data_IF_133744314309
#
_entry.id   IF_133744314309
#
_cell.length_a   1.000
_cell.length_b   1.000
_cell.length_c   1.000
_cell.angle_alpha   90.00
_cell.angle_beta   90.00
_cell.angle_gamma   90.00
#
_symmetry.space_group_name_H-M   'P 1'
#
loop_
_entity.id
_entity.type
_entity.pdbx_description
1 polymer ?
#
# COMPACT_ATOMS: atom_id res chain seq x y z
N UNK A 1 -12.45 -37.19 16.37
CA UNK A 1 -12.81 -35.29 16.25
C UNK A 1 -12.27 -34.73 17.61
N UNK A 2 -11.38 -33.61 16.94
CA UNK A 2 -10.91 -32.80 18.30
C UNK A 2 -11.72 -31.92 18.09
N UNK A 3 -12.30 -31.57 19.75
CA UNK A 3 -12.84 -30.25 20.04
C UNK A 3 -11.33 -29.35 20.27
N UNK A 4 -11.41 -28.07 20.49
CA UNK A 4 -11.18 -26.86 20.70
C UNK A 4 -11.64 -26.22 21.85
N UNK A 5 -11.56 -26.08 22.69
CA UNK A 5 -12.44 -25.16 24.10
C UNK A 5 -11.41 -24.26 24.25
N UNK A 6 -11.51 -22.77 23.99
CA UNK A 6 -10.99 -21.50 24.60
C UNK A 6 -11.85 -21.07 25.69
N UNK A 7 -11.20 -20.48 27.00
CA UNK A 7 -11.90 -19.89 28.57
C UNK A 7 -11.32 -18.58 28.08
N UNK A 8 -11.52 -17.89 28.57
CA UNK A 8 -11.23 -16.55 28.84
C UNK A 8 -11.62 -15.58 30.02
N UNK A 9 -10.59 -15.97 31.00
CA UNK A 9 -10.58 -15.09 32.37
C UNK A 9 -9.77 -14.30 32.56
N UNK A 10 -9.96 -12.98 32.94
CA UNK A 10 -9.13 -12.01 33.77
C UNK A 10 -7.47 -12.33 33.11
N UNK A 11 -7.27 -11.85 31.91
CA UNK A 11 -6.02 -11.44 31.39
C UNK A 11 -5.07 -12.77 31.10
N UNK A 12 -5.97 -14.41 30.92
CA UNK A 12 -5.26 -15.67 30.94
C UNK A 12 -6.46 -16.13 30.29
N UNK A 13 -5.39 -16.71 28.97
CA UNK A 13 -6.24 -17.65 28.00
C UNK A 13 -5.76 -19.07 28.87
N UNK A 14 -6.77 -19.88 28.77
CA UNK A 14 -6.64 -21.56 28.84
C UNK A 14 -6.65 -22.58 27.59
N UNK A 15 -6.01 -23.24 27.27
CA UNK A 15 -6.08 -23.43 26.19
C UNK A 15 -6.25 -25.25 26.97
N UNK A 16 -7.08 -25.94 26.23
CA UNK A 16 -7.62 -27.76 26.77
C UNK A 16 -8.02 -28.12 24.91
N UNK A 17 -7.46 -29.14 25.42
CA UNK A 17 -7.54 -30.17 24.40
C UNK A 17 -8.19 -31.39 24.51
N UNK A 18 -9.39 -31.62 24.39
CA UNK A 18 -9.90 -33.24 24.80
C UNK A 18 -10.67 -33.89 23.52
N UNK A 19 -9.82 -34.88 23.50
CA UNK A 19 -9.93 -36.25 22.38
C UNK A 19 -11.29 -36.70 22.85
N UNK A 20 -11.92 -36.84 21.66
CA UNK A 20 -13.45 -37.82 21.70
C UNK A 20 -13.29 -38.76 20.65
N UNK A 21 -13.01 -39.80 21.13
CA UNK A 21 -13.33 -41.20 20.33
C UNK A 21 -12.50 -41.48 19.14
N UNK A 22 -11.31 -42.23 19.63
CA UNK A 22 -10.42 -42.59 18.99
C UNK A 22 -10.33 -44.45 19.15
N UNK A 23 -10.76 -45.33 18.79
CA UNK A 23 -11.10 -46.96 19.31
C UNK A 23 -9.58 -47.59 18.83
N UNK A 24 -8.46 -47.78 19.42
CA UNK A 24 -7.16 -48.53 19.07
C UNK A 24 -6.33 -48.88 20.11
N UNK A 25 -5.25 -49.74 19.55
CA UNK A 25 -4.24 -50.04 21.05
C UNK A 25 -3.58 -49.16 21.35
N UNK A 26 -3.13 -47.53 20.52
CA UNK A 26 -1.99 -47.17 20.62
C UNK A 26 -2.14 -45.79 21.39
N UNK A 27 -3.40 -45.69 22.39
CA UNK A 27 -3.53 -44.34 22.97
C UNK A 27 -3.60 -44.50 24.38
N UNK A 28 -2.38 -45.04 24.76
CA UNK A 28 -2.15 -45.27 26.42
C UNK A 28 -1.12 -44.14 26.97
N UNK A 29 -1.14 -43.30 26.21
CA UNK A 29 0.25 -41.98 26.82
C UNK A 29 -0.20 -40.72 25.94
N UNK A 30 -1.34 -39.96 26.61
CA UNK A 30 -2.06 -39.03 26.45
C UNK A 30 -2.34 -38.58 28.07
N UNK A 31 -1.74 -38.66 28.80
CA UNK A 31 -2.12 -38.71 30.68
C UNK A 31 -1.71 -36.76 30.04
N UNK A 32 -3.15 -35.81 29.95
CA UNK A 32 -3.53 -34.38 30.86
C UNK A 32 -2.23 -33.39 29.73
N UNK A 33 -2.28 -33.13 29.22
CA UNK A 33 -1.64 -31.64 28.89
C UNK A 33 -1.80 -31.03 30.07
N UNK A 34 -1.13 -30.37 30.56
CA UNK A 34 -1.33 -29.21 31.68
C UNK A 34 -1.72 -28.11 31.36
N UNK A 35 -2.83 -27.59 31.86
CA UNK A 35 -3.83 -26.58 31.68
C UNK A 35 -2.44 -25.24 31.52
N UNK A 36 -1.65 -24.54 30.69
CA UNK A 36 -0.56 -23.97 30.49
C UNK A 36 -1.66 -22.61 30.34
N UNK A 37 -1.61 -21.67 31.19
CA UNK A 37 -2.04 -20.40 31.42
C UNK A 37 -1.09 -19.16 30.91
N UNK A 38 -1.72 -19.01 29.70
CA UNK A 38 -0.62 -18.30 28.98
C UNK A 38 -1.18 -16.48 28.51
N UNK A 39 -0.29 -15.81 29.36
CA UNK A 39 -0.54 -14.17 29.27
C UNK A 39 -0.88 -13.60 28.01
N UNK A 40 -1.75 -12.81 27.65
CA UNK A 40 -2.64 -12.61 26.36
C UNK A 40 -1.42 -11.83 25.42
N UNK A 41 -0.81 -11.44 25.71
CA UNK A 41 0.54 -10.73 24.62
C UNK A 41 1.42 -11.98 24.06
N UNK A 42 0.84 -13.22 24.43
CA UNK A 42 1.49 -14.21 23.62
C UNK A 42 0.73 -15.46 22.88
N UNK A 43 -0.32 -14.73 22.80
CA UNK A 43 -1.31 -15.44 22.49
C UNK A 43 -2.04 -15.68 20.73
N UNK A 44 -1.18 -14.38 20.26
CA UNK A 44 -1.22 -14.24 18.41
C UNK A 44 -0.25 -16.03 18.11
N UNK A 45 0.91 -16.16 18.95
CA UNK A 45 2.00 -16.95 18.43
C UNK A 45 1.19 -18.82 18.82
N UNK A 46 1.02 -18.58 19.98
CA UNK A 46 -0.01 -19.89 20.10
C UNK A 46 -1.12 -20.43 19.37
N UNK A 47 -1.94 -19.25 18.65
CA UNK A 47 -2.89 -19.37 17.58
C UNK A 47 -2.47 -19.81 16.53
N UNK A 48 -1.60 -19.34 15.98
CA UNK A 48 -0.66 -19.53 14.65
C UNK A 48 -0.31 -20.68 14.78
N UNK A 49 0.53 -21.23 15.93
CA UNK A 49 0.95 -22.53 15.98
C UNK A 49 -0.12 -23.53 15.82
N UNK A 50 -1.38 -23.64 16.54
CA UNK A 50 -2.42 -24.27 16.21
C UNK A 50 -2.74 -24.65 15.37
N UNK A 51 -3.26 -23.48 14.39
CA UNK A 51 -3.90 -23.58 13.10
C UNK A 51 -2.49 -23.95 12.24
N UNK A 52 -2.09 -23.99 12.37
CA UNK A 52 -0.49 -24.43 11.27
C UNK A 52 -0.73 -26.34 11.88
N UNK A 53 -0.89 -26.95 13.29
CA UNK A 53 -0.73 -28.19 13.64
C UNK A 53 -2.03 -28.30 13.20
N UNK A 54 -3.25 -28.04 13.19
CA UNK A 54 -4.59 -28.55 12.36
C UNK A 54 -4.30 -28.50 10.65
N UNK A 55 -3.48 -27.55 9.71
CA UNK A 55 -3.50 -28.00 8.17
C UNK A 55 -2.59 -29.12 8.08
N UNK A 56 -1.68 -29.68 8.60
CA UNK A 56 -0.51 -30.57 8.52
C UNK A 56 -1.31 -31.77 9.04
N UNK A 57 -1.01 -32.85 8.64
CA UNK A 57 -1.17 -34.55 9.06
C UNK A 57 -0.06 -35.01 9.69
N UNK A 58 1.35 -33.93 9.44
CA UNK A 58 2.40 -34.97 9.97
C UNK A 58 2.69 -34.33 11.52
N UNK A 59 2.68 -35.67 12.15
CA UNK A 59 3.75 -35.53 13.38
C UNK A 59 5.05 -34.86 14.06
N UNK A 60 5.56 -34.15 12.38
CA UNK A 60 6.73 -34.05 12.78
C UNK A 60 6.45 -32.37 13.40
N UNK A 61 4.84 -31.27 13.27
CA UNK A 61 5.10 -30.31 13.64
C UNK A 61 4.66 -30.38 15.05
N UNK A 62 4.75 -31.48 16.20
CA UNK A 62 4.56 -31.56 16.91
C UNK A 62 6.01 -31.34 18.07
N UNK A 63 6.94 -31.81 17.27
CA UNK A 63 8.63 -32.30 17.65
C UNK A 63 9.03 -30.62 17.91
N UNK A 64 8.38 -29.70 16.51
CA UNK A 64 9.36 -28.77 16.88
C UNK A 64 8.88 -27.68 17.85
N UNK A 65 7.12 -27.41 18.04
CA UNK A 65 6.80 -26.38 18.45
C UNK A 65 6.80 -26.84 20.26
N UNK A 66 7.30 -28.09 20.61
CA UNK A 66 7.92 -28.76 21.87
C UNK A 66 9.29 -27.80 22.38
N UNK A 67 10.28 -28.18 20.81
CA UNK A 67 11.35 -27.05 21.46
C UNK A 67 11.48 -25.87 21.52
N UNK A 68 10.60 -25.15 20.30
CA UNK A 68 10.34 -23.57 20.83
C UNK A 68 9.88 -23.72 22.35
N UNK A 69 8.84 -24.14 22.84
CA UNK A 69 8.56 -23.85 24.26
C UNK A 69 9.80 -24.24 25.57
N UNK A 70 10.48 -25.12 25.16
CA UNK A 70 11.44 -25.08 25.86
C UNK A 70 12.85 -24.07 25.95
N UNK A 71 13.09 -23.74 24.40
CA UNK A 71 14.39 -22.97 24.34
C UNK A 71 14.08 -21.25 25.18
N UNK A 72 12.63 -21.16 25.07
CA UNK A 72 12.08 -20.15 25.99
C UNK A 72 11.57 -20.33 27.63
N UNK A 73 12.35 -21.00 28.33
CA UNK A 73 12.00 -21.15 29.54
C UNK A 73 13.34 -20.29 29.54
N UNK A 74 13.57 -18.81 30.48
CA UNK A 74 14.23 -18.43 31.23
C UNK A 74 14.15 -19.08 32.52
N UNK A 75 15.35 -19.55 32.76
CA UNK A 75 16.55 -19.91 33.86
C UNK A 75 16.37 -18.72 34.45
N UNK A 76 15.78 -18.84 35.86
CA UNK A 76 16.08 -17.77 36.76
C UNK A 76 14.58 -17.70 37.17
N UNK A 77 14.24 -18.23 37.98
CA UNK A 77 13.06 -18.20 39.32
C UNK A 77 14.15 -18.42 40.62
N UNK A 78 15.00 -17.86 41.22
CA UNK A 78 15.25 -17.80 42.40
C UNK A 78 14.27 -18.06 43.39
N UNK A 79 14.00 -18.40 44.82
CA UNK A 79 12.93 -17.86 45.85
C UNK A 79 13.82 -16.30 45.72
N UNK A 80 12.94 -15.63 46.05
CA UNK A 80 12.89 -13.93 46.51
C UNK A 80 12.45 -14.53 48.10
N UNK A 81 13.19 -14.11 48.86
CA UNK A 81 13.20 -13.53 50.34
C UNK A 81 13.10 -12.16 50.10
N UNK A 82 11.86 -11.78 51.06
CA UNK A 82 11.17 -10.34 50.99
C UNK A 82 11.94 -10.22 52.23
N UNK A 83 13.05 -9.36 52.04
CA UNK A 83 13.22 -8.41 53.54
C UNK A 83 13.10 -6.78 52.74
N UNK A 84 12.49 -6.15 53.42
CA UNK A 84 11.55 -4.50 53.09
C UNK A 84 13.29 -3.51 52.60
N UNK A 85 12.71 -2.45 52.36
CA UNK A 85 13.09 -1.29 51.93
C UNK A 85 14.16 -0.81 50.57
N UNK A 86 13.26 -0.81 49.57
CA UNK A 86 13.76 0.91 48.86
C UNK A 86 12.65 1.29 47.80
N UNK A 87 11.64 2.33 48.36
CA UNK A 87 10.80 3.00 47.70
C UNK A 87 11.12 3.74 46.40
N UNK A 88 11.94 3.13 45.17
CA UNK A 88 12.12 3.90 43.92
C UNK A 88 12.22 2.96 42.70
N UNK A 89 11.57 1.68 42.99
CA UNK A 89 11.60 0.89 41.64
C UNK A 89 10.02 1.02 40.86
N UNK A 90 9.00 1.42 41.35
CA UNK A 90 7.53 1.42 40.94
C UNK A 90 7.21 2.13 39.64
N UNK A 91 7.94 3.11 38.99
CA UNK A 91 7.62 3.91 38.01
C UNK A 91 7.64 3.26 36.25
N UNK A 92 8.48 2.15 36.16
CA UNK A 92 8.09 1.50 34.76
C UNK A 92 7.55 0.50 34.88
N UNK A 93 6.88 0.20 35.28
CA UNK A 93 5.66 -1.02 35.35
C UNK A 93 4.23 -0.65 35.19
N UNK A 94 4.45 0.79 35.59
CA UNK A 94 3.29 1.56 35.53
C UNK A 94 2.98 2.49 34.22
N UNK A 95 4.13 2.76 33.34
CA UNK A 95 4.45 3.37 32.04
C UNK A 95 3.74 2.32 31.22
N UNK A 96 3.76 0.88 31.20
CA UNK A 96 3.30 0.07 30.09
C UNK A 96 2.59 0.04 30.18
N UNK A 97 1.75 -0.31 31.44
CA UNK A 97 -0.13 -0.42 31.69
C UNK A 97 -0.80 0.78 31.37
N UNK A 98 0.01 1.75 31.33
CA UNK A 98 -0.69 3.26 30.82
C UNK A 98 -1.05 3.34 28.99
N UNK A 99 -0.05 3.20 28.59
CA UNK A 99 0.21 2.68 27.20
C UNK A 99 -0.52 1.94 26.48
N UNK A 100 -0.82 0.92 27.48
CA UNK A 100 -1.24 0.10 26.64
C UNK A 100 -3.25 0.54 26.66
N UNK A 101 -3.52 0.95 28.03
CA UNK A 101 -4.63 1.40 28.02
C UNK A 101 -5.32 2.60 27.44
N UNK A 102 -4.34 3.58 26.83
CA UNK A 102 -4.16 5.04 25.88
C UNK A 102 -4.64 4.27 24.46
N UNK A 103 -3.68 3.59 24.10
CA UNK A 103 -3.71 2.25 22.64
C UNK A 103 -5.29 1.66 22.40
N UNK A 104 -5.66 1.46 24.00
CA UNK A 104 -6.98 0.71 24.04
C UNK A 104 -8.27 1.64 23.68
N UNK A 105 -7.96 3.10 24.57
CA UNK A 105 -8.96 3.89 24.51
C UNK A 105 -9.01 4.59 23.43
N UNK A 106 -8.33 4.46 22.64
CA UNK A 106 -8.29 5.31 20.96
C UNK A 106 -8.68 4.45 19.75
N UNK A 107 -8.89 3.40 20.06
CA UNK A 107 -9.76 1.83 19.45
C UNK A 107 -11.06 2.50 19.45
N UNK A 108 -11.71 3.04 20.33
CA UNK A 108 -13.31 2.97 20.24
C UNK A 108 -13.91 4.15 19.02
N UNK A 109 -12.83 5.30 18.10
CA UNK A 109 -13.57 6.09 17.77
C UNK A 109 -12.65 6.02 16.31
N UNK A 110 -12.65 3.97 15.72
CA UNK A 110 -12.06 3.89 14.58
C UNK A 110 -13.28 4.40 13.48
N UNK A 111 -12.54 5.35 12.38
CA UNK A 111 -12.69 5.73 11.48
C UNK A 111 -12.71 5.04 10.03
N UNK A 112 -13.24 3.96 9.74
CA UNK A 112 -13.31 2.84 8.41
C UNK A 112 -13.23 3.76 7.36
N UNK A 113 -12.12 3.25 6.40
CA UNK A 113 -12.75 3.67 5.35
C UNK A 113 -13.95 3.52 4.40
N UNK A 114 -15.13 3.03 4.87
CA UNK A 114 -16.34 3.24 3.93
C UNK A 114 -16.98 3.98 5.11
N UNK A 115 -16.92 4.14 6.22
CA UNK A 115 -17.36 5.32 7.13
C UNK A 115 -16.92 6.79 6.59
N UNK A 116 -15.44 6.64 6.27
CA UNK A 116 -15.19 8.33 6.01
C UNK A 116 -15.68 8.34 4.19
N UNK A 117 -15.87 7.72 3.50
CA UNK A 117 -16.22 8.10 1.97
C UNK A 117 -17.98 8.20 2.03
N UNK A 118 -18.80 7.68 3.20
CA UNK A 118 -20.07 8.02 3.19
C UNK A 118 -20.39 9.22 4.10
N UNK A 119 -19.45 9.65 5.29
CA UNK A 119 -19.48 11.35 5.57
C UNK A 119 -19.08 12.02 4.19
N UNK A 120 -18.02 11.92 3.60
CA UNK A 120 -17.68 12.80 2.45
C UNK A 120 -19.37 12.35 1.66
N UNK A 121 -19.93 11.36 1.03
CA UNK A 121 -20.45 11.68 0.48
C UNK A 121 -21.76 12.78 1.11
N UNK A 122 -21.94 12.17 1.77
CA UNK A 122 -23.41 12.98 2.97
C UNK A 122 -23.03 14.30 2.46
N UNK A 123 -22.62 14.82 2.10
CA UNK A 123 -21.89 16.67 1.42
C UNK A 123 -22.68 16.64 0.39
N UNK A 124 -22.72 15.75 -0.72
CA UNK A 124 -23.53 15.71 -1.59
C UNK A 124 -24.84 15.40 -1.41
N UNK A 125 -25.82 15.60 -1.38
CA UNK A 125 -27.50 15.37 -1.38
C UNK A 125 -27.55 14.30 -2.35
N UNK A 126 -27.10 14.99 -3.89
CA UNK A 126 -27.72 14.39 -5.42
C UNK A 126 -26.91 13.01 -5.60
N UNK A 127 -25.96 12.86 -4.62
CA UNK A 127 -25.06 11.74 -4.54
C UNK A 127 -26.13 10.05 -4.10
N UNK A 128 -26.07 9.24 -5.35
CA UNK A 128 -26.71 8.07 -5.20
C UNK A 128 -25.92 6.81 -4.33
N UNK A 129 -24.89 7.08 -4.18
CA UNK A 129 -24.17 6.25 -3.71
C UNK A 129 -22.95 5.30 -4.56
N UNK A 130 -23.14 5.14 -5.59
CA UNK A 130 -22.50 4.74 -6.88
C UNK A 130 -20.88 4.81 -6.96
N UNK A 131 -20.35 5.74 -6.24
CA UNK A 131 -19.17 6.57 -5.82
C UNK A 131 -18.52 5.22 -4.60
N UNK A 132 -19.30 5.34 -3.54
CA UNK A 132 -19.34 4.42 -2.76
C UNK A 132 -18.88 3.27 -2.85
N UNK A 133 -19.87 2.17 -4.09
CA UNK A 133 -19.85 0.85 -4.52
C UNK A 133 -18.66 0.84 -5.45
N UNK A 134 -18.10 1.99 -5.83
CA UNK A 134 -17.48 1.49 -6.73
C UNK A 134 -15.77 1.75 -6.11
N UNK A 135 -15.54 2.57 -5.01
CA UNK A 135 -14.59 2.43 -4.04
C UNK A 135 -14.10 1.03 -3.18
N UNK A 136 -15.37 0.34 -2.93
CA UNK A 136 -15.84 -0.42 -2.23
C UNK A 136 -15.16 -2.17 -2.81
N UNK A 137 -15.56 -1.64 -4.25
CA UNK A 137 -14.68 -2.58 -4.96
C UNK A 137 -13.14 -2.81 -5.30
N UNK A 138 -12.75 -1.58 -5.51
CA UNK A 138 -11.41 -1.12 -5.82
C UNK A 138 -10.20 -1.67 -3.96
N UNK A 139 -11.01 -1.46 -2.53
CA UNK A 139 -10.71 -2.06 -1.61
C UNK A 139 -10.73 -3.25 -1.53
N UNK A 140 -12.07 -3.94 -2.08
CA UNK A 140 -11.76 -5.34 -2.13
C UNK A 140 -10.26 -6.03 -2.75
N UNK A 141 -10.76 -5.43 -4.47
CA UNK A 141 -9.21 -5.48 -5.41
C UNK A 141 -8.00 -5.56 -4.64
N UNK A 142 -8.01 -4.51 -3.41
CA UNK A 142 -6.53 -4.15 -3.01
C UNK A 142 -6.11 -5.08 -1.71
N UNK A 143 -7.14 -5.41 -0.95
CA UNK A 143 -7.22 -6.49 0.47
C UNK A 143 -6.77 -8.03 -0.33
N UNK A 144 -7.23 -8.59 -1.60
CA UNK A 144 -6.83 -9.69 -2.18
C UNK A 144 -5.80 -9.76 -2.53
N UNK A 145 -5.38 -8.59 -3.30
CA UNK A 145 -3.66 -8.07 -3.58
C UNK A 145 -2.86 -8.20 -2.97
N UNK A 146 -3.13 -7.60 -1.39
CA UNK A 146 -2.48 -7.43 -0.01
C UNK A 146 -2.34 -9.22 0.69
N UNK A 147 -3.48 -9.69 0.76
CA UNK A 147 -3.45 -11.28 0.85
C UNK A 147 -2.30 -12.08 -0.11
N UNK A 148 -2.53 -11.96 -1.07
CA UNK A 148 -1.98 -12.33 -2.22
C UNK A 148 -0.09 -12.74 -2.38
N UNK A 149 -0.10 -10.77 -2.36
CA UNK A 149 1.62 -10.79 -1.96
C UNK A 149 2.07 -10.85 -0.25
N UNK A 150 1.13 -11.17 0.33
CA UNK A 150 1.99 -11.23 1.78
C UNK A 150 2.10 -13.16 1.64
N UNK A 151 1.27 -13.94 0.64
CA UNK A 151 1.17 -15.26 0.75
C UNK A 151 2.21 -15.67 -0.52
N UNK A 152 2.97 -14.66 -1.86
CA UNK A 152 3.57 -15.01 -2.48
C UNK A 152 4.59 -15.94 -2.87
N UNK A 153 5.42 -16.10 -1.83
CA UNK A 153 6.64 -17.17 -1.25
C UNK A 153 5.83 -18.57 -1.15
N UNK A 154 4.79 -18.39 -0.21
CA UNK A 154 4.26 -20.10 0.45
C UNK A 154 3.11 -20.78 -0.64
N UNK A 155 2.92 -19.56 -1.45
CA UNK A 155 1.97 -19.96 -2.73
C UNK A 155 2.49 -20.67 -4.00
N UNK A 156 4.27 -20.25 -3.93
CA UNK A 156 4.68 -20.76 -5.59
C UNK A 156 4.24 -19.32 -6.28
N UNK A 157 3.61 -18.25 -6.08
CA UNK A 157 3.37 -17.57 -7.65
C UNK A 157 4.45 -16.24 -7.18
N UNK A 158 5.36 -16.60 -6.45
CA UNK A 158 7.09 -15.43 -7.11
C UNK A 158 7.38 -16.04 -8.59
N UNK A 159 7.75 -15.12 -9.32
CA UNK A 159 8.66 -15.43 -10.37
C UNK A 159 8.08 -15.03 -11.70
N UNK A 160 8.49 -15.43 -13.33
CA UNK A 160 8.24 -14.73 -14.51
C UNK A 160 7.00 -15.71 -14.40
N UNK A 161 5.89 -15.33 -15.52
CA UNK A 161 4.36 -15.87 -15.75
C UNK A 161 5.17 -16.39 -16.99
N UNK A 162 5.92 -16.26 -17.65
CA UNK A 162 6.42 -16.72 -19.02
C UNK A 162 5.85 -15.83 -20.04
N UNK A 163 5.46 -15.16 -19.91
CA UNK A 163 4.49 -14.14 -21.20
C UNK A 163 5.39 -12.77 -20.78
N UNK A 164 5.01 -11.94 -21.91
CA UNK A 164 5.60 -10.04 -21.79
C UNK A 164 4.38 -9.71 -21.87
N UNK A 165 4.33 -8.69 -21.86
CA UNK A 165 2.95 -7.62 -21.80
C UNK A 165 3.31 -6.91 -22.71
N UNK A 166 2.49 -6.27 -23.18
CA UNK A 166 2.01 -5.19 -24.14
C UNK A 166 3.73 -4.07 -24.21
N UNK A 167 3.94 -3.64 -23.09
CA UNK A 167 4.90 -3.07 -22.65
C UNK A 167 6.81 -3.58 -23.19
N UNK A 168 6.42 -4.75 -23.48
CA UNK A 168 7.60 -5.04 -23.24
C UNK A 168 8.68 -5.87 -22.21
N UNK A 169 7.46 -5.84 -21.47
CA UNK A 169 8.24 -6.28 -20.06
C UNK A 169 7.83 -7.52 -19.82
N UNK A 170 8.52 -8.30 -18.91
CA UNK A 170 8.65 -9.92 -18.62
C UNK A 170 7.49 -9.80 -17.58
N UNK A 171 6.22 -10.50 -17.67
CA UNK A 171 5.24 -10.75 -16.41
C UNK A 171 5.62 -11.41 -15.68
N UNK A 172 4.94 -10.58 -14.19
CA UNK A 172 5.38 -11.72 -13.26
C UNK A 172 3.87 -12.51 -12.57
N UNK A 173 3.84 -13.39 -12.33
CA UNK A 173 2.51 -14.26 -12.00
C UNK A 173 1.58 -13.40 -11.21
N UNK A 174 2.02 -12.30 -10.13
CA UNK A 174 1.15 -11.49 -9.21
C UNK A 174 0.49 -10.36 -9.85
N UNK A 175 1.54 -9.77 -11.37
CA UNK A 175 0.90 -9.02 -12.06
C UNK A 175 -0.28 -9.75 -12.65
N UNK A 176 -0.37 -10.64 -13.19
CA UNK A 176 -1.58 -11.45 -14.21
C UNK A 176 -2.65 -11.32 -13.35
N UNK A 177 -2.30 -12.27 -11.91
CA UNK A 177 -3.31 -12.20 -10.89
C UNK A 177 -4.10 -11.19 -9.94
N UNK A 178 -2.82 -9.98 -10.01
CA UNK A 178 -3.42 -9.01 -9.73
C UNK A 178 -4.45 -8.16 -10.52
N UNK A 179 -4.20 -8.11 -12.22
CA UNK A 179 -4.98 -7.23 -13.10
C UNK A 179 -6.30 -8.37 -13.14
N UNK A 180 -6.05 -9.80 -13.22
CA UNK A 180 -7.57 -10.67 -13.41
C UNK A 180 -8.57 -9.86 -12.04
N UNK A 181 -8.26 -9.86 -11.07
CA UNK A 181 -8.88 -9.37 -10.07
C UNK A 181 -9.40 -7.91 -9.69
N UNK A 182 -8.39 -7.24 -10.10
CA UNK A 182 -9.22 -5.31 -10.06
C UNK A 182 -10.33 -5.88 -11.32
N UNK A 183 -9.98 -6.30 -12.57
CA UNK A 183 -10.94 -6.29 -13.23
C UNK A 183 -12.09 -7.21 -13.34
N UNK A 184 -12.09 -8.13 -12.74
CA UNK A 184 -13.34 -8.66 -12.14
C UNK A 184 -14.02 -7.99 -11.13
N UNK A 185 -13.15 -7.44 -10.29
CA UNK A 185 -13.80 -6.34 -9.07
C UNK A 185 -14.39 -5.55 -9.70
N UNK A 186 -13.74 -4.73 -10.49
CA UNK A 186 -14.63 -3.54 -11.09
C UNK A 186 -15.79 -3.75 -11.62
N UNK A 187 -15.66 -4.67 -13.05
CA UNK A 187 -16.85 -5.04 -13.90
C UNK A 187 -18.02 -5.52 -12.62
N UNK A 188 -17.76 -6.19 -11.54
CA UNK A 188 -19.27 -6.89 -10.69
C UNK A 188 -19.56 -5.62 -10.18
N UNK A 189 -18.53 -4.63 -10.10
CA UNK A 189 -19.13 -3.17 -9.05
C UNK A 189 -20.80 -3.08 -10.05
N UNK A 190 -20.67 -2.93 -10.83
CA UNK A 190 -21.73 -2.34 -11.69
C UNK A 190 -21.69 -0.89 -12.07
N UNK A 191 -20.65 -0.41 -11.57
CA UNK A 191 -20.46 1.05 -11.75
C UNK A 191 -19.27 1.73 -12.81
N UNK A 192 -18.79 0.59 -13.40
CA UNK A 192 -17.39 0.79 -14.32
C UNK A 192 -17.90 1.08 -15.90
N UNK A 193 -17.26 1.59 -16.60
CA UNK A 193 -17.66 1.48 -18.11
C UNK A 193 -16.51 1.48 -19.06
N UNK A 194 -15.53 2.03 -18.83
CA UNK A 194 -13.91 1.55 -19.16
C UNK A 194 -12.96 1.67 -18.27
N UNK A 195 -12.01 0.19 -18.74
CA UNK A 195 -11.25 -0.11 -17.52
C UNK A 195 -9.69 -0.20 -18.17
N UNK A 196 -8.45 0.70 -17.84
CA UNK A 196 -7.17 0.84 -18.59
C UNK A 196 -6.43 0.38 -17.82
N UNK A 197 -6.33 -1.20 -18.03
CA UNK A 197 -4.84 -1.49 -17.12
C UNK A 197 -3.39 -1.11 -18.08
N UNK A 198 -2.59 -1.63 -16.95
CA UNK A 198 -1.07 -1.34 -17.65
C UNK A 198 -0.92 -2.36 -18.16
N UNK A 199 -1.56 -3.78 -17.80
CA UNK A 199 -1.41 -4.97 -18.18
C UNK A 199 -1.90 -5.23 -19.66
N UNK A 200 -3.21 -5.06 -20.05
CA UNK A 200 -3.98 -4.41 -21.67
C UNK A 200 -3.31 -3.92 -22.14
N UNK A 201 -3.99 -4.75 -23.76
CA UNK A 201 -3.12 -3.97 -24.95
C UNK A 201 -4.04 -2.72 -24.51
N UNK A 202 -5.53 -3.43 -24.91
CA UNK A 202 -6.64 -2.66 -25.16
C UNK A 202 -7.29 -1.99 -24.16
N UNK A 203 -8.20 -1.01 -23.70
CA UNK A 203 -9.22 -1.04 -22.73
C UNK A 203 -10.33 -1.73 -22.99
N UNK A 204 -10.73 -2.21 -21.63
CA UNK A 204 -12.05 -3.04 -21.41
C UNK A 204 -13.15 -2.24 -21.47
N UNK A 205 -14.07 -1.89 -22.36
CA UNK A 205 -15.23 -1.60 -22.44
C UNK A 205 -16.48 -2.86 -21.61
N UNK A 206 -17.13 -2.33 -20.61
CA UNK A 206 -17.98 -2.80 -20.20
C UNK A 206 -18.77 -3.56 -20.80
N UNK A 207 -19.81 -4.04 -20.75
CA UNK A 207 -21.20 -4.31 -21.36
C UNK A 207 -22.28 -3.64 -21.01
N UNK A 208 -23.00 -3.13 -21.85
CA UNK A 208 -24.02 -2.47 -21.48
C UNK A 208 -25.42 -2.85 -20.39
N UNK A 209 -25.30 -4.16 -20.04
CA UNK A 209 -26.01 -4.32 -19.04
C UNK A 209 -25.52 -4.59 -17.59
N UNK A 210 -24.39 -4.41 -17.51
CA UNK A 210 -23.81 -4.25 -16.34
C UNK A 210 -22.33 -2.69 -15.92
N UNK A 211 -22.90 -2.21 -17.42
CA UNK A 211 -21.98 -0.51 -17.32
C UNK A 211 -22.75 0.17 -16.16
N UNK A 212 -22.15 0.94 -15.91
CA UNK A 212 -22.12 2.08 -14.71
C UNK A 212 -21.18 3.52 -15.42
N UNK A 213 -21.06 4.68 -14.84
CA UNK A 213 -20.74 6.08 -15.08
C UNK A 213 -19.19 6.46 -14.77
N UNK A 214 -18.10 5.28 -14.41
CA UNK A 214 -17.11 5.78 -14.15
C UNK A 214 -16.16 5.14 -15.38
N UNK A 215 -15.06 6.19 -15.16
CA UNK A 215 -13.47 5.24 -16.21
C UNK A 215 -12.51 4.85 -15.01
N UNK A 216 -12.10 3.96 -14.97
CA UNK A 216 -10.89 3.38 -13.92
C UNK A 216 -9.78 3.49 -15.18
N UNK A 217 -8.68 3.74 -14.70
CA UNK A 217 -6.96 3.58 -15.38
C UNK A 217 -6.75 3.30 -13.89
N UNK A 218 -5.41 1.96 -14.18
CA UNK A 218 -5.22 1.53 -12.95
C UNK A 218 -3.84 0.57 -13.54
N UNK A 219 -2.48 1.09 -12.45
CA UNK A 219 -1.55 -0.04 -12.78
C UNK A 219 -1.68 -1.37 -11.57
N UNK A 220 -1.86 -2.16 -11.75
CA UNK A 220 -2.38 -3.74 -11.02
C UNK A 220 -1.73 -3.94 -9.90
N UNK A 221 0.22 -3.49 -10.20
CA UNK A 221 1.34 -3.77 -9.28
C UNK A 221 2.18 -2.89 -9.69
N UNK A 222 2.24 -1.80 -9.66
CA UNK A 222 3.55 -1.14 -9.37
C UNK A 222 4.68 -1.48 -8.90
N UNK A 223 5.78 -1.67 -9.46
CA UNK A 223 7.27 -1.93 -8.94
C UNK A 223 7.36 -3.72 -8.95
N UNK A 224 6.68 -4.35 -9.73
CA UNK A 224 6.57 -5.72 -9.75
C UNK A 224 8.33 -6.67 -9.74
N UNK A 225 8.72 -6.08 -10.83
CA UNK A 225 10.08 -5.99 -10.53
C UNK A 225 10.46 -6.31 -9.02
N UNK A 226 10.24 -5.86 -8.15
CA UNK A 226 10.63 -6.18 -6.55
C UNK A 226 9.87 -7.04 -5.93
N UNK A 227 9.35 -7.33 -6.27
CA UNK A 227 8.51 -8.91 -5.96
C UNK A 227 9.16 -9.92 -4.65
N UNK A 228 10.39 -10.16 -5.60
CA UNK A 228 10.92 -11.54 -5.51
C UNK A 228 11.92 -10.92 -4.49
N UNK A 229 12.41 -10.21 -4.09
CA UNK A 229 13.12 -9.03 -2.98
C UNK A 229 12.53 -8.72 -1.47
N UNK A 230 10.89 -8.79 -1.88
CA UNK A 230 10.59 -7.83 -0.61
C UNK A 230 10.13 -6.69 -0.74
N UNK A 231 10.66 -5.97 -1.91
CA UNK A 231 10.16 -4.45 -1.21
C UNK A 231 8.76 -4.04 -1.42
N UNK A 232 8.51 -2.90 -1.09
CA UNK A 232 6.98 -2.55 -1.03
C UNK A 232 6.73 -2.40 -2.58
N UNK A 233 5.59 -2.44 -3.29
CA UNK A 233 4.86 -2.70 -4.42
C UNK A 233 3.48 -1.85 -4.20
N UNK A 234 2.92 -1.75 -5.16
CA UNK A 234 1.38 -1.60 -5.21
C UNK A 234 0.61 -1.24 -6.03
N UNK A 235 -0.77 -0.82 -5.90
CA UNK A 235 -1.95 -0.85 -6.98
C UNK A 235 -1.45 0.79 -6.93
N UNK A 236 -1.76 1.56 -8.51
CA UNK A 236 -1.93 3.11 -8.70
C UNK A 236 -3.33 2.89 -9.46
N UNK A 237 -4.43 3.87 -9.24
CA UNK A 237 -5.73 4.01 -9.48
C UNK A 237 -6.01 5.81 -9.97
N UNK A 238 -6.82 5.91 -11.11
CA UNK A 238 -7.43 7.14 -11.18
C UNK A 238 -8.76 7.36 -11.91
N UNK A 239 -9.92 7.53 -11.06
CA UNK A 239 -11.39 7.81 -11.44
C UNK A 239 -11.57 8.81 -12.27
N UNK A 240 -12.46 8.25 -13.74
CA UNK A 240 -13.19 9.81 -14.32
C UNK A 240 -14.70 9.74 -14.68
N UNK A 241 -15.55 9.94 -14.65
CA UNK A 241 -16.53 10.06 -14.76
C UNK A 241 -17.56 10.67 -16.20
N UNK A 242 -18.25 9.58 -16.85
CA UNK A 242 -18.61 9.58 -18.24
C UNK A 242 -20.20 10.60 -18.17
N UNK A 243 -20.38 11.64 -18.78
CA UNK A 243 -21.65 11.68 -19.09
C UNK A 243 -22.39 10.53 -19.60
N UNK A 244 -24.17 10.45 -19.09
CA UNK A 244 -24.70 9.28 -19.77
C UNK A 244 -25.33 9.85 -21.16
N UNK A 245 -24.77 10.40 -21.86
CA UNK A 245 -25.52 10.90 -23.23
C UNK A 245 -24.92 10.13 -24.00
N UNK A 246 -24.34 9.56 -24.03
CA UNK A 246 -23.76 8.65 -25.55
C UNK A 246 -22.84 7.52 -24.79
N UNK A 247 -22.78 6.42 -25.68
CA UNK A 247 -22.09 5.20 -25.95
C UNK A 247 -20.37 5.93 -25.23
N UNK A 248 -19.81 5.49 -24.11
CA UNK A 248 -18.27 5.50 -23.59
C UNK A 248 -17.19 5.16 -25.05
N UNK A 249 -16.47 6.17 -25.58
CA UNK A 249 -15.35 6.11 -26.12
C UNK A 249 -14.11 6.44 -25.26
N UNK A 250 -12.51 6.04 -26.23
CA UNK A 250 -11.70 6.46 -24.98
C UNK A 250 -11.41 7.67 -25.02
N UNK A 251 -11.95 8.78 -25.57
CA UNK A 251 -12.12 10.41 -25.38
C UNK A 251 -12.08 10.41 -23.67
N UNK A 252 -12.78 9.79 -23.14
CA UNK A 252 -13.63 9.43 -21.85
C UNK A 252 -12.44 9.40 -20.96
N UNK A 253 -11.48 8.87 -21.44
CA UNK A 253 -10.16 8.33 -20.51
C UNK A 253 -8.78 9.61 -21.12
N UNK A 254 -8.63 9.92 -22.50
CA UNK A 254 -7.48 10.38 -22.95
C UNK A 254 -8.03 12.12 -22.46
N UNK A 255 -8.03 12.78 -21.23
CA UNK A 255 -8.41 13.38 -20.97
C UNK A 255 -7.18 14.16 -19.84
N UNK A 256 -7.16 15.40 -19.78
CA UNK A 256 -6.24 15.95 -19.03
C UNK A 256 -6.45 15.22 -17.17
N UNK A 257 -5.69 15.18 -17.09
CA UNK A 257 -5.46 14.49 -15.33
C UNK A 257 -6.31 15.39 -14.15
N UNK A 258 -6.49 16.63 -14.38
CA UNK A 258 -7.18 18.11 -13.60
C UNK A 258 -8.75 17.25 -13.65
N UNK A 259 -9.10 16.51 -15.06
CA UNK A 259 -10.85 16.13 -15.00
C UNK A 259 -10.66 14.36 -14.34
N UNK A 260 -9.93 14.34 -13.56
CA UNK A 260 -10.00 12.81 -12.46
C UNK A 260 -10.81 13.66 -11.32
N UNK A 261 -11.72 12.84 -11.23
CA UNK A 261 -12.87 12.86 -9.92
C UNK A 261 -12.56 12.18 -8.45
N UNK A 262 -11.73 11.36 -8.77
CA UNK A 262 -10.51 11.19 -7.61
C UNK A 262 -9.59 9.99 -8.21
N UNK A 263 -8.42 9.82 -7.36
CA UNK A 263 -7.02 9.12 -7.82
C UNK A 263 -6.43 8.28 -6.07
N UNK A 264 -6.21 7.56 -6.25
CA UNK A 264 -5.33 6.55 -5.03
C UNK A 264 -4.28 5.78 -5.02
N UNK A 265 -3.74 5.18 -4.60
CA UNK A 265 -2.57 3.79 -4.40
C UNK A 265 -3.44 2.75 -2.81
N UNK A 266 -2.57 1.79 -3.36
CA UNK A 266 -2.85 0.83 -2.37
C UNK A 266 -1.26 0.21 -2.15
N UNK A 267 -0.60 0.68 -1.03
CA UNK A 267 0.64 -0.05 -0.86
C UNK A 267 0.80 -0.98 -0.04
N UNK A 268 1.52 -2.23 -0.71
CA UNK A 268 1.65 -3.44 -0.07
C UNK A 268 3.41 -3.76 0.57
N UNK A 269 3.44 -3.55 1.72
CA UNK A 269 4.77 -3.26 2.36
C UNK A 269 5.14 -4.13 4.05
N UNK A 270 5.79 -2.98 4.83
CA UNK A 270 5.45 -3.44 6.09
C UNK A 270 4.39 -3.54 6.69
N UNK A 271 2.98 -2.41 6.31
CA UNK A 271 1.83 -2.51 6.07
C UNK A 271 0.88 -2.53 4.72
N UNK A 272 -0.14 -2.44 4.72
CA UNK A 272 -1.26 -2.04 3.71
C UNK A 272 -1.65 -1.07 4.19
N UNK A 273 -1.26 -0.10 3.10
CA UNK A 273 -1.71 1.33 2.64
C UNK A 273 -2.10 2.02 2.00
N UNK A 274 -3.63 2.41 1.79
CA UNK A 274 -4.37 3.25 1.15
C UNK A 274 -4.64 4.77 1.13
N UNK A 275 -3.87 4.85 0.26
CA UNK A 275 -3.96 6.66 0.10
C UNK A 275 -5.61 7.45 -0.94
N UNK A 276 -5.82 7.91 -0.53
CA UNK A 276 -6.79 8.47 -1.42
C UNK A 276 -7.44 9.98 -1.42
N UNK A 277 -7.67 10.85 -2.93
CA UNK A 277 -8.26 11.81 -2.50
C UNK A 277 -9.19 11.79 -3.52
N UNK A 278 -10.43 12.40 -3.25
CA UNK A 278 -11.46 12.66 -3.59
C UNK A 278 -11.85 14.21 -3.80
N UNK A 279 -10.58 15.00 -4.27
CA UNK A 279 -10.30 16.31 -4.47
C UNK A 279 -10.26 17.33 -3.50
N UNK A 280 -10.47 16.98 -2.33
CA UNK A 280 -10.73 17.78 -1.22
C UNK A 280 -9.62 17.66 0.03
N UNK A 281 -8.45 17.15 -0.37
CA UNK A 281 -7.19 17.09 0.16
C UNK A 281 -6.95 15.32 0.14
N UNK A 282 -5.92 14.76 1.04
CA UNK A 282 -5.54 13.51 0.82
C UNK A 282 -5.43 12.93 2.36
N UNK A 283 -6.08 11.88 1.82
CA UNK A 283 -6.05 10.89 3.49
C UNK A 283 -5.47 8.83 3.52
N UNK A 284 -5.29 9.23 4.31
CA UNK A 284 -4.14 7.42 4.28
C UNK A 284 -4.57 6.79 5.75
N UNK A 285 -4.65 5.81 4.80
CA UNK A 285 -5.73 4.52 5.65
C UNK A 285 -4.84 2.87 6.03
N UNK A 286 -4.91 2.79 6.80
CA UNK A 286 -4.35 1.00 7.27
C UNK A 286 -5.09 0.37 7.13
N UNK A 287 -4.41 -0.89 6.73
CA UNK A 287 -5.16 -2.26 6.90
C UNK A 287 -4.73 -2.79 7.98
N UNK A 288 -6.59 -2.83 9.04
CA UNK A 288 -6.21 -4.05 9.86
C UNK A 288 -6.50 -5.54 9.38
N UNK A 289 -5.40 -5.99 9.87
CA UNK A 289 -5.72 -7.56 9.31
C UNK A 289 -6.97 -8.24 9.94
N UNK A 290 -6.68 -8.51 11.36
CA UNK A 290 -7.77 -8.92 11.84
C UNK A 290 -9.22 -8.03 12.16
N UNK A 291 -9.55 -6.88 11.62
CA UNK A 291 -10.53 -6.64 11.52
C UNK A 291 -10.67 -6.88 9.52
N UNK A 292 -10.01 -6.65 8.77
CA UNK A 292 -10.12 -6.96 7.41
C UNK A 292 -10.97 -5.25 7.15
N UNK A 293 -10.46 -4.56 7.90
CA UNK A 293 -10.93 -3.01 7.13
C UNK A 293 -9.80 -1.90 7.41
N UNK A 294 -9.96 -1.03 6.54
CA UNK A 294 -8.83 -0.01 6.29
C UNK A 294 -9.24 0.62 7.31
N UNK A 295 -8.86 1.56 7.97
CA UNK A 295 -9.06 2.18 9.39
C UNK A 295 -7.97 3.71 8.93
N UNK A 296 -8.51 4.84 9.40
CA UNK A 296 -7.88 6.12 8.78
C UNK A 296 -6.83 6.44 9.89
N UNK A 297 -5.95 6.73 9.27
CA UNK A 297 -4.48 6.47 10.28
C UNK A 297 -3.89 8.52 9.65
N UNK A 298 -4.02 8.63 8.59
CA UNK A 298 -3.33 10.02 8.00
C UNK A 298 -4.41 10.93 7.76
N UNK A 299 -5.12 11.58 8.23
CA UNK A 299 -5.97 12.60 7.76
C UNK A 299 -5.68 13.83 7.67
N UNK A 300 -6.22 13.71 6.02
CA UNK A 300 -5.41 15.15 5.55
C UNK A 300 -3.80 15.46 5.77
N UNK A 301 -3.36 14.51 4.78
CA UNK A 301 -1.80 14.72 4.50
C UNK A 301 -1.74 15.94 4.14
N UNK A 302 -0.76 16.57 4.47
CA UNK A 302 -0.02 18.06 3.96
C UNK A 302 1.31 17.09 3.63
N UNK A 303 1.83 17.28 1.88
CA UNK A 303 3.65 17.96 2.07
C UNK A 303 4.33 19.04 2.23
N UNK A 304 5.41 18.49 3.22
CA UNK A 304 6.03 19.93 3.50
C UNK A 304 6.45 20.56 2.74
N UNK A 305 6.17 22.12 2.50
CA UNK A 305 6.58 22.93 1.53
C UNK A 305 8.10 22.52 0.62
N UNK A 306 9.35 21.90 1.24
CA UNK A 306 10.59 21.66 0.99
C UNK A 306 10.93 20.68 1.40
N UNK A 307 11.71 19.60 1.32
CA UNK A 307 12.19 18.36 1.99
C UNK A 307 13.54 18.24 1.60
N UNK A 308 14.16 17.41 2.68
CA UNK A 308 15.56 16.94 2.74
C UNK A 308 16.08 15.74 1.96
N UNK A 309 14.93 15.16 0.84
CA UNK A 309 15.01 13.70 0.30
C UNK A 309 14.97 14.22 -1.05
N UNK A 310 15.83 13.63 -2.05
CA UNK A 310 15.04 13.23 -3.42
C UNK A 310 15.78 11.91 -3.85
N UNK A 311 14.68 11.79 -4.72
CA UNK A 311 14.47 10.19 -5.09
C UNK A 311 14.86 9.98 -6.76
N UNK A 312 15.66 9.70 -7.13
CA UNK A 312 16.33 9.24 -8.44
C UNK A 312 17.02 8.31 -8.67
N UNK A 313 17.28 7.52 -9.91
CA UNK A 313 17.97 6.78 -10.45
C UNK A 313 19.35 7.72 -10.64
N UNK A 314 20.01 7.61 -9.91
CA UNK A 314 21.39 8.38 -10.43
C UNK A 314 22.71 7.32 -10.91
N UNK A 315 21.97 6.02 -11.11
CA UNK A 315 22.97 5.07 -12.31
C UNK A 315 22.50 5.05 -13.31
N UNK A 316 21.59 5.96 -13.58
CA UNK A 316 21.31 6.76 -15.01
C UNK A 316 21.70 7.97 -15.53
N UNK A 317 22.47 8.65 -14.26
CA UNK A 317 22.88 9.81 -14.87
C UNK A 317 23.71 10.97 -15.46
N UNK A 318 24.68 9.78 -16.55
CA UNK A 318 25.00 10.12 -17.81
C UNK A 318 23.71 10.51 -18.75
N UNK A 319 22.87 10.01 -18.80
CA UNK A 319 21.79 10.14 -19.45
C UNK A 319 20.98 11.49 -19.21
N UNK A 320 20.94 12.12 -18.72
CA UNK A 320 19.81 13.58 -17.75
C UNK A 320 20.20 14.21 -18.72
N UNK A 321 19.33 15.25 -19.01
CA UNK A 321 19.38 16.73 -19.44
C UNK A 321 20.36 17.24 -18.43
N UNK A 322 20.41 18.54 -18.86
CA UNK A 322 20.95 19.67 -18.27
C UNK A 322 20.24 20.10 -17.10
N UNK A 323 19.04 20.50 -16.96
CA UNK A 323 18.56 20.85 -15.66
C UNK A 323 18.33 20.05 -14.92
N UNK A 324 18.13 18.84 -15.27
CA UNK A 324 17.62 17.79 -14.19
C UNK A 324 19.40 17.25 -13.07
N UNK A 325 20.98 17.40 -14.27
CA UNK A 325 22.10 16.93 -13.52
C UNK A 325 22.15 18.50 -12.63
N UNK A 326 21.67 19.62 -12.91
CA UNK A 326 22.39 21.09 -12.22
C UNK A 326 21.49 20.75 -11.54
N UNK A 327 20.24 20.33 -10.92
CA UNK A 327 19.17 19.72 -9.66
C UNK A 327 19.71 18.86 -8.83
N UNK A 328 19.88 17.99 -9.40
CA UNK A 328 20.99 17.06 -8.41
C UNK A 328 21.73 17.20 -7.81
N UNK A 329 22.79 17.74 -9.05
CA UNK A 329 24.40 18.51 -8.03
C UNK A 329 24.18 19.36 -6.92
N UNK A 330 23.03 20.11 -6.91
CA UNK A 330 22.77 21.21 -6.07
C UNK A 330 22.14 20.62 -4.84
N UNK A 331 21.30 19.36 -4.98
CA UNK A 331 20.99 18.69 -3.52
C UNK A 331 22.21 17.83 -2.95
N UNK A 332 23.38 17.78 -4.07
CA UNK A 332 24.31 16.79 -3.26
C UNK A 332 25.43 18.14 -3.02
N UNK A 333 25.63 19.03 -3.81
CA UNK A 333 26.75 20.13 -3.18
C UNK A 333 26.09 21.37 -3.51
N UNK A 334 25.48 21.70 -2.32
CA UNK A 334 24.44 23.19 -2.21
C UNK A 334 25.55 24.34 -1.97
N UNK A 335 25.14 25.20 -2.64
CA UNK A 335 26.11 26.80 -3.07
C UNK A 335 25.81 27.82 -2.01
N UNK A 336 24.70 27.47 -1.45
CA UNK A 336 24.28 28.78 -0.15
C UNK A 336 24.42 28.06 1.29
N UNK A 337 24.98 27.19 1.48
CA UNK A 337 25.96 27.06 2.81
C UNK A 337 24.43 25.61 3.41
N UNK A 338 23.26 25.06 2.86
CA UNK A 338 22.51 24.43 3.12
C UNK A 338 23.16 23.23 3.41
N UNK A 339 22.44 22.20 4.06
CA UNK A 339 23.22 20.70 4.39
C UNK A 339 22.64 20.10 3.21
N UNK A 340 23.22 19.24 2.72
CA UNK A 340 23.15 18.58 1.14
C UNK A 340 21.83 18.03 1.75
N UNK A 341 20.86 17.33 0.25
CA UNK A 341 19.76 16.47 0.76
C UNK A 341 20.15 14.80 0.39
N UNK A 342 19.38 14.00 1.36
CA UNK A 342 19.71 12.87 1.07
C UNK A 342 18.74 11.90 0.01
N UNK A 343 20.01 11.32 -0.85
CA UNK A 343 19.27 10.72 -1.93
C UNK A 343 18.45 9.28 -0.98
N UNK A 344 17.20 9.05 -1.79
CA UNK A 344 16.11 7.57 -1.23
C UNK A 344 15.90 7.68 -2.07
N UNK A 345 16.52 6.44 -3.15
CA UNK A 345 15.27 5.52 -4.40
C UNK A 345 15.46 4.07 -3.89
N UNK A 346 14.32 3.47 -3.91
CA UNK A 346 13.34 2.09 -3.93
C UNK A 346 13.56 1.17 -5.17
N UNK A 347 13.36 1.97 -6.23
CA UNK A 347 12.76 1.70 -7.84
C UNK A 347 11.31 0.98 -7.66
N UNK A 348 10.29 1.44 -7.06
CA UNK A 348 9.46 0.97 -6.88
C UNK A 348 8.47 2.53 -6.67
N UNK A 349 8.11 3.10 -7.95
CA UNK A 349 7.37 4.78 -8.18
C UNK A 349 6.43 4.55 -6.09
N UNK A 350 5.50 3.64 -6.11
CA UNK A 350 4.70 3.99 -5.06
C UNK A 350 5.07 4.06 -3.43
N UNK A 351 6.33 3.36 -3.53
CA UNK A 351 6.85 3.42 -2.21
C UNK A 351 7.70 4.59 -2.12
N UNK A 352 8.58 5.09 -3.41
CA UNK A 352 9.17 6.32 -3.42
C UNK A 352 8.22 7.85 -3.53
N UNK A 353 6.95 7.58 -3.88
CA UNK A 353 6.18 8.72 -3.60
C UNK A 353 5.08 8.46 -2.68
N UNK A 354 5.20 7.63 -2.09
CA UNK A 354 4.59 7.80 -0.21
C UNK A 354 5.22 8.53 0.74
N UNK A 355 6.49 7.70 0.28
CA UNK A 355 7.96 8.65 0.98
C UNK A 355 7.96 9.97 0.84
N UNK A 356 7.73 10.33 -0.35
CA UNK A 356 7.66 11.67 -0.14
C UNK A 356 6.81 12.71 0.34
N UNK A 357 5.50 12.28 0.23
CA UNK A 357 4.53 12.65 0.45
C UNK A 357 4.23 12.70 1.93
N UNK A 358 5.11 11.38 2.53
CA UNK A 358 5.01 12.59 3.92
C UNK A 358 6.11 12.97 4.37
N UNK A 359 7.07 12.59 4.06
CA UNK A 359 8.20 13.37 4.42
C UNK A 359 9.01 14.46 3.35
N UNK A 360 8.24 14.91 2.75
CA UNK A 360 8.57 16.13 1.40
C UNK A 360 10.15 15.88 0.76
N UNK A 361 10.10 16.48 0.23
CA UNK A 361 11.57 16.29 -0.97
C UNK A 361 10.86 16.11 -2.42
N UNK A 362 11.48 15.46 -3.56
CA UNK A 362 11.05 15.22 -4.85
C UNK A 362 11.49 13.96 -5.66
N UNK A 363 10.60 13.30 -6.13
CA UNK A 363 10.72 12.20 -6.67
C UNK A 363 10.79 12.43 -8.30
N UNK A 364 12.24 12.05 -8.83
CA UNK A 364 12.42 12.45 -9.97
C UNK A 364 12.47 11.48 -10.90
N UNK A 365 11.67 11.39 -12.13
CA UNK A 365 11.80 10.34 -13.06
C UNK A 365 11.98 11.12 -14.61
N UNK A 366 13.37 11.63 -15.17
CA UNK A 366 13.52 12.55 -16.06
C UNK A 366 13.20 11.56 -17.55
N UNK A 367 12.61 12.39 -18.56
CA UNK A 367 13.36 11.88 -19.53
C UNK A 367 14.76 11.46 -19.83
N UNK A 368 15.19 10.64 -20.80
CA UNK A 368 16.84 10.53 -20.94
C UNK A 368 17.39 10.78 -22.19
N UNK A 369 18.43 10.43 -22.81
CA UNK A 369 18.49 10.37 -23.80
C UNK A 369 17.68 8.84 -25.03
N UNK A 370 17.86 7.74 -23.88
CA UNK A 370 17.45 6.71 -24.28
C UNK A 370 16.14 6.72 -24.41
N UNK A 371 15.16 7.34 -23.38
CA UNK A 371 13.97 7.28 -23.20
C UNK A 371 13.13 9.13 -23.24
N UNK A 372 13.34 9.64 -24.31
CA UNK A 372 13.22 11.17 -24.25
C UNK A 372 11.85 11.57 -23.41
N UNK A 373 10.22 10.67 -23.86
CA UNK A 373 9.57 11.07 -23.11
C UNK A 373 9.39 9.98 -21.69
N UNK A 374 10.12 9.84 -21.26
CA UNK A 374 10.63 9.05 -20.06
C UNK A 374 9.81 7.50 -20.05
N UNK A 375 9.61 7.29 -18.80
CA UNK A 375 9.21 5.58 -19.20
C UNK A 375 7.37 5.05 -18.25
N UNK A 376 7.61 6.28 -17.48
CA UNK A 376 6.20 6.24 -16.35
C UNK A 376 4.88 6.57 -17.60
N UNK A 377 3.59 5.60 -16.99
CA UNK A 377 2.91 5.98 -17.79
C UNK A 377 1.59 7.25 -17.47
N UNK A 378 1.20 8.03 -18.71
CA UNK A 378 0.52 8.79 -17.84
C UNK A 378 -0.73 8.72 -17.34
N UNK A 379 -1.90 7.88 -17.68
CA UNK A 379 -3.09 7.40 -17.24
C UNK A 379 -3.11 7.39 -15.76
N UNK A 380 -2.16 6.37 -15.91
CA UNK A 380 -2.47 5.08 -14.55
C UNK A 380 -0.97 5.35 -13.44
N UNK A 381 -0.21 6.28 -13.73
CA UNK A 381 1.29 6.06 -12.79
C UNK A 381 1.06 7.74 -12.33
N UNK A 382 1.20 8.94 -13.55
CA UNK A 382 1.74 9.83 -14.03
C UNK A 382 0.46 10.94 -13.22
N UNK A 383 -0.38 10.63 -13.74
CA UNK A 383 -1.74 11.48 -13.49
C UNK A 383 -2.33 11.09 -12.28
N UNK A 384 -2.01 9.99 -11.11
CA UNK A 384 -2.60 9.45 -10.04
C UNK A 384 -1.70 10.26 -8.74
N UNK A 385 -0.83 9.85 -9.07
CA UNK A 385 0.37 10.71 -8.10
C UNK A 385 0.01 11.44 -8.18
N UNK A 386 0.14 12.70 -9.56
CA UNK A 386 0.28 13.92 -9.43
C UNK A 386 -0.97 14.63 -9.09
N UNK A 387 -1.84 13.97 -8.66
CA UNK A 387 -3.96 14.67 -8.03
C UNK A 387 -3.17 14.42 -6.54
N UNK A 388 -2.58 13.37 -6.15
CA UNK A 388 -2.49 13.05 -5.45
C UNK A 388 -1.33 14.05 -4.29
N UNK A 389 -0.43 14.14 -5.04
CA UNK A 389 0.51 15.71 -4.80
C UNK A 389 0.58 16.85 -4.63
N UNK A 390 -0.41 17.35 -6.02
CA UNK A 390 -1.09 18.52 -5.96
C UNK A 390 -2.29 18.65 -4.59
N UNK A 391 -3.03 17.84 -4.28
CA UNK A 391 -4.06 17.65 -3.21
C UNK A 391 -3.48 17.89 -1.86
N UNK A 392 -2.33 16.84 -1.94
CA UNK A 392 -2.09 17.75 -0.47
C UNK A 392 -0.79 18.87 -0.35
N UNK A 393 -0.99 19.77 -1.49
CA UNK A 393 0.20 20.93 -1.62
C UNK A 393 0.87 20.82 -2.46
N UNK A 394 1.81 20.01 -2.30
CA UNK A 394 2.74 19.77 -3.77
C UNK A 394 2.54 20.15 -5.44
N UNK A 395 3.62 19.83 -6.06
CA UNK A 395 3.33 20.00 -7.73
C UNK A 395 3.76 18.94 -8.49
N UNK A 396 3.27 18.67 -9.72
CA UNK A 396 3.84 17.92 -10.22
C UNK A 396 4.25 18.36 -11.66
N UNK A 397 5.35 18.30 -12.06
CA UNK A 397 5.72 18.79 -13.52
C UNK A 397 6.69 17.87 -14.24
N UNK A 398 6.33 18.29 -15.94
CA UNK A 398 6.97 16.93 -17.20
C UNK A 398 8.08 17.61 -17.76
N UNK A 399 9.05 18.61 -17.15
CA UNK A 399 9.88 18.98 -17.69
C UNK A 399 9.53 20.69 -18.47
N UNK A 400 8.03 19.98 -18.56
CA UNK A 400 7.39 21.19 -19.76
C UNK A 400 6.61 22.06 -19.35
N UNK A 401 5.34 21.08 -18.56
CA UNK A 401 4.24 21.40 -18.04
C UNK A 401 3.73 21.09 -17.35
N UNK A 402 2.92 22.29 -16.07
CA UNK A 402 2.13 20.90 -15.26
C UNK A 402 1.54 19.61 -15.74
N UNK A 403 2.49 18.56 -14.78
CA UNK A 403 1.70 17.14 -15.01
C UNK A 403 0.33 17.00 -15.44
N UNK A 404 -0.72 17.57 -14.61
CA UNK A 404 -2.29 17.53 -14.94
C UNK A 404 -2.63 17.96 -15.99
N UNK A 405 -1.93 18.96 -16.88
CA UNK A 405 -2.72 19.59 -17.83
C UNK A 405 -2.28 19.22 -19.14
N UNK A 406 -1.57 17.85 -19.04
CA UNK A 406 -1.07 17.22 -20.27
C UNK A 406 -2.11 16.52 -20.54
N UNK A 407 -2.34 16.12 -21.97
CA UNK A 407 -3.64 15.36 -22.98
C UNK A 407 -3.13 14.40 -23.34
N UNK A 408 -3.37 13.03 -23.11
CA UNK A 408 -2.46 11.91 -23.64
C UNK A 408 -3.51 11.89 -25.23
N UNK A 409 -2.39 11.35 -26.01
CA UNK A 409 -2.95 10.64 -26.95
C UNK A 409 -3.13 9.03 -27.24
N UNK A 410 -2.64 8.49 -26.23
CA UNK A 410 -2.79 6.82 -26.13
C UNK A 410 -2.97 6.43 -24.63
N UNK A 411 -3.50 5.27 -24.16
CA UNK A 411 -3.55 5.03 -23.28
C UNK A 411 -2.20 4.61 -22.21
N UNK A 412 -1.15 4.30 -23.42
CA UNK A 412 0.28 3.65 -22.64
C UNK A 412 0.92 4.69 -22.59
N UNK A 413 0.53 6.24 -23.26
CA UNK A 413 1.58 6.76 -23.59
C UNK A 413 2.41 7.46 -21.97
N UNK A 414 3.47 7.98 -22.30
CA UNK A 414 4.59 8.16 -21.69
C UNK A 414 5.03 9.91 -21.29
N UNK A 415 5.33 9.74 -20.00
CA UNK A 415 5.62 11.03 -19.48
C UNK A 415 6.99 11.19 -18.74
N UNK A 416 7.99 11.94 -18.56
CA UNK A 416 9.23 12.45 -17.45
C UNK A 416 8.00 13.15 -16.08
N UNK A 417 8.32 12.77 -15.60
CA UNK A 417 7.58 13.27 -14.08
C UNK A 417 8.60 13.94 -13.23
N UNK A 418 8.20 15.25 -12.52
CA UNK A 418 9.52 15.61 -11.09
C UNK A 418 8.03 15.78 -10.28
N UNK A 419 8.04 15.12 -9.17
CA UNK A 419 6.60 15.53 -8.70
C UNK A 419 7.11 15.28 -6.54
N UNK A 420 6.44 16.51 -6.11
CA UNK A 420 6.92 16.54 -4.80
C UNK A 420 6.67 18.28 -3.80
N UNK A 421 7.57 18.45 -3.33
CA UNK A 421 7.52 19.31 -2.40
C UNK A 421 7.03 20.37 -3.51
N UNK A 422 6.24 21.48 -2.74
CA UNK A 422 6.37 23.01 -3.37
C UNK A 422 7.53 23.36 -4.17
N UNK A 423 8.56 23.91 -2.74
CA UNK A 423 9.43 24.90 -3.42
C UNK A 423 10.78 23.53 -3.95
N UNK A 424 10.72 22.90 -4.05
CA UNK A 424 11.87 21.76 -4.67
C UNK A 424 11.25 22.06 -6.01
N UNK A 425 10.27 21.59 -6.12
CA UNK A 425 9.60 21.54 -8.07
C UNK A 425 9.67 22.94 -8.38
N UNK A 426 9.62 24.17 -8.33
CA UNK A 426 9.83 25.43 -8.18
C UNK A 426 10.96 25.46 -8.81
N UNK A 427 12.20 25.00 -7.88
CA UNK A 427 13.54 24.99 -8.51
C UNK A 427 13.72 24.39 -9.45
N UNK A 428 13.12 22.89 -9.91
CA UNK A 428 13.41 22.42 -11.30
C UNK A 428 12.60 23.26 -12.00
N UNK A 429 11.48 23.20 -12.13
CA UNK A 429 10.60 24.18 -13.17
C UNK A 429 11.74 25.76 -13.79
N UNK A 430 12.11 26.67 -12.90
CA UNK A 430 13.42 27.53 -12.55
C UNK A 430 14.37 26.82 -13.43
N UNK A 431 15.00 25.61 -13.38
CA UNK A 431 16.28 24.97 -14.42
C UNK A 431 15.71 25.03 -15.60
N UNK A 432 14.76 23.97 -15.81
CA UNK A 432 14.25 24.15 -17.17
C UNK A 432 13.80 25.37 -17.93
N UNK A 433 13.62 26.43 -17.20
CA UNK A 433 13.30 27.95 -17.85
C UNK A 433 14.00 28.56 -18.35
N UNK A 434 15.45 27.93 -17.49
CA UNK A 434 16.50 29.14 -17.54
C UNK A 434 17.41 28.30 -18.59
N UNK A 435 17.11 27.09 -19.49
CA UNK A 435 17.43 26.25 -20.22
C UNK A 435 17.14 26.70 -21.80
N UNK A 436 15.63 26.69 -21.32
CA UNK A 436 14.95 27.24 -22.99
C UNK A 436 14.84 28.52 -23.54
N UNK A 437 15.39 29.68 -22.50
CA UNK A 437 15.99 30.81 -22.74
C UNK A 437 17.60 30.54 -23.62
N UNK A 438 18.09 29.50 -23.39
CA UNK A 438 19.43 29.66 -24.06
C UNK A 438 19.52 28.35 -25.26
N UNK A 439 18.65 28.32 -25.85
CA UNK A 439 18.05 27.88 -27.40
C UNK A 439 17.47 28.90 -27.93
#
# INVERSE_FOLDING_TARGET
MWCLGSWVTNCLTVLWVRSSTISGPYLQRLELLKCLAIPRARNLVTHTLASVAFSSDEEVVWHGATELFKSNTIDGVGDIDVDDEDDNEVNESLIIGEMDHAADAHRTDLMTMTRFVLNEQSKYPESRGDFTILLSHIVLGCKFVCSAVNKAGLANIIGLAGETNVQGEEQKKLDVLSNEVFIKALVSSGRTCILVSEEDEEATFVEASKRGRYCVVFDPLDGSSNIDCGVSIGTIFGIYMVNDSHEPTLDEVLQPGKKMLAAGYCMYGSSCTFVLSTGSGVHGFTLDPSLGEFILTHPDIKIPKKGKIYSVNEGNAKNWDGPTTKYVEKCKFPEDGSSPKSLRYIGSMVADVHRTLLYGGVFLYPGDKKSPNGKLRVLYEVFPMSFLMEQAGGQAFTGRQRALDLVPKKIHERSPIFLGSYDDVEEIKALYAAEEKKE
#
